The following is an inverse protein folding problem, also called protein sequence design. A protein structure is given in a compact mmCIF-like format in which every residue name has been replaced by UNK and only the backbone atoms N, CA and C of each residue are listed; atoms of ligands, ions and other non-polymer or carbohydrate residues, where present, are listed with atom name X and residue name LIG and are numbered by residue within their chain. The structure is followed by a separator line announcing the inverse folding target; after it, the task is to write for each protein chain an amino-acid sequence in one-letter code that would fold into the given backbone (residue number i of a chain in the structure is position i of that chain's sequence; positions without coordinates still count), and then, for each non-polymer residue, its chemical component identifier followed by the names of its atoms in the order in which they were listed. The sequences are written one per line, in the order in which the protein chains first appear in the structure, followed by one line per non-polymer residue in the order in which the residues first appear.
data_IF_627660067901
#
_entry.id   IF_627660067901
#
_cell.length_a   1.000
_cell.length_b   1.000
_cell.length_c   1.000
_cell.angle_alpha   90.00
_cell.angle_beta   90.00
_cell.angle_gamma   90.00
#
_symmetry.space_group_name_H-M   'P 1'
#
loop_
_entity.id
_entity.type
_entity.pdbx_description
1 polymer ?
#
# COMPACT_ATOMS: atom_id res chain seq x y z
N UNK A 1 22.70 8.85 -30.31
CA UNK A 1 22.42 7.20 -29.37
C UNK A 1 22.54 7.19 -28.07
N UNK A 2 23.28 8.39 -27.35
CA UNK A 2 23.14 7.76 -25.65
C UNK A 2 21.84 8.41 -25.65
N UNK A 3 21.41 9.36 -26.04
CA UNK A 3 20.51 9.98 -25.28
C UNK A 3 19.66 8.83 -25.69
N UNK A 4 18.85 8.13 -26.99
CA UNK A 4 17.63 7.54 -27.04
C UNK A 4 18.16 6.17 -26.21
N UNK A 5 19.08 5.51 -25.43
CA UNK A 5 19.52 4.53 -24.82
C UNK A 5 18.78 4.65 -23.09
N UNK A 6 19.11 6.31 -23.14
CA UNK A 6 19.02 6.97 -21.84
C UNK A 6 16.93 6.92 -21.77
N UNK A 7 16.65 7.58 -22.54
CA UNK A 7 15.43 7.55 -23.04
C UNK A 7 14.59 5.75 -22.78
N UNK A 8 15.46 5.06 -23.64
CA UNK A 8 14.67 3.79 -23.58
C UNK A 8 14.74 3.19 -22.06
N UNK A 9 15.67 3.45 -21.08
CA UNK A 9 15.98 2.86 -20.05
C UNK A 9 15.39 3.40 -18.91
N UNK A 10 14.75 4.76 -19.20
CA UNK A 10 14.12 5.79 -18.33
C UNK A 10 12.50 5.32 -18.68
N UNK A 11 12.02 4.87 -19.67
CA UNK A 11 10.93 4.04 -19.69
C UNK A 11 10.42 3.08 -19.31
N UNK A 12 11.58 2.22 -19.59
CA UNK A 12 11.36 0.63 -18.70
C UNK A 12 11.44 0.81 -17.72
N UNK A 13 12.09 1.75 -17.03
CA UNK A 13 12.41 1.73 -15.26
C UNK A 13 10.72 2.40 -14.90
N UNK A 14 10.20 3.40 -15.50
CA UNK A 14 9.10 3.98 -15.15
C UNK A 14 7.63 3.41 -15.20
N UNK A 15 7.87 2.16 -16.43
CA UNK A 15 7.14 1.34 -16.49
C UNK A 15 6.48 0.62 -15.19
N UNK A 16 8.38 -0.11 -15.06
CA UNK A 16 8.49 -1.21 -14.10
C UNK A 16 7.94 -0.45 -12.84
N UNK A 17 8.63 0.87 -12.48
CA UNK A 17 7.72 1.30 -11.40
C UNK A 17 6.14 1.25 -11.57
N UNK A 18 5.67 1.98 -12.19
CA UNK A 18 4.33 1.99 -12.59
C UNK A 18 3.24 0.86 -12.08
N UNK A 19 3.89 0.14 -12.79
CA UNK A 19 3.31 -1.50 -12.80
C UNK A 19 3.23 -2.41 -11.49
N UNK A 20 4.78 -2.18 -10.89
CA UNK A 20 4.92 -2.31 -9.52
C UNK A 20 4.38 -1.64 -8.57
N UNK A 21 4.25 -0.88 -8.92
CA UNK A 21 2.73 0.43 -7.77
C UNK A 21 1.55 -0.12 -7.42
N UNK A 22 1.24 -0.61 -9.10
CA UNK A 22 0.05 -0.89 -9.21
C UNK A 22 -0.58 -1.91 -8.14
N UNK A 23 0.32 -2.97 -8.30
CA UNK A 23 0.33 -4.35 -8.19
C UNK A 23 0.36 -3.70 -6.31
N UNK A 24 1.24 -3.20 -6.03
CA UNK A 24 1.50 -3.01 -4.03
C UNK A 24 -0.12 -2.73 -3.85
N UNK A 25 -0.81 -2.04 -4.87
CA UNK A 25 -1.93 -1.08 -4.45
C UNK A 25 -2.82 -1.81 -4.61
N UNK A 26 -3.12 -3.32 -5.55
CA UNK A 26 -3.66 -4.02 -5.25
C UNK A 26 -3.74 -4.76 -3.95
N UNK A 27 -2.39 -4.97 -3.47
CA UNK A 27 -2.44 -6.21 -2.34
C UNK A 27 -2.44 -5.41 -1.23
N UNK A 28 -2.76 -3.88 -1.53
CA UNK A 28 -2.83 -2.84 0.07
C UNK A 28 -4.46 -3.15 0.50
N UNK A 29 -4.70 -3.11 -0.61
CA UNK A 29 -6.46 -2.82 -0.77
C UNK A 29 -7.12 -3.89 -0.14
N UNK A 30 -6.67 -5.29 -0.90
CA UNK A 30 -6.66 -6.74 -0.73
C UNK A 30 -7.07 -7.22 0.73
N UNK A 31 -5.36 -6.73 1.75
CA UNK A 31 -5.30 -6.45 3.00
C UNK A 31 -5.95 -5.66 3.82
N UNK A 32 -6.18 -4.54 3.77
CA UNK A 32 -6.96 -4.11 4.03
C UNK A 32 -8.63 -3.94 4.46
N UNK A 33 -9.02 -4.61 2.95
CA UNK A 33 -10.17 -4.81 3.12
C UNK A 33 -10.23 -6.34 4.18
N UNK A 34 -9.50 -7.32 3.77
CA UNK A 34 -9.53 -8.47 4.74
C UNK A 34 -9.55 -7.92 6.26
N UNK A 35 -8.91 -7.11 6.43
CA UNK A 35 -8.59 -6.84 8.07
C UNK A 35 -9.85 -6.52 8.67
N UNK A 36 -10.70 -5.47 7.67
CA UNK A 36 -12.09 -4.90 8.03
C UNK A 36 -13.04 -5.70 8.13
N UNK A 37 -13.07 -6.97 7.37
CA UNK A 37 -13.87 -8.00 7.42
C UNK A 37 -13.91 -8.63 8.65
N UNK A 38 -12.77 -9.09 8.87
CA UNK A 38 -12.65 -9.78 9.61
C UNK A 38 -13.16 -8.81 11.40
N UNK A 39 -13.42 -7.21 11.27
CA UNK A 39 -13.68 -7.02 12.65
C UNK A 39 -15.13 -6.11 12.10
N UNK A 40 -15.68 -6.55 11.56
CA UNK A 40 -17.14 -6.13 11.04
C UNK A 40 -16.86 -5.02 10.54
N UNK A 41 -15.81 -4.07 10.10
CA UNK A 41 -15.98 -3.34 9.97
C UNK A 41 -16.27 -2.80 8.01
N UNK A 42 -16.44 -1.67 7.57
CA UNK A 42 -16.46 -1.51 6.42
C UNK A 42 -15.05 -0.37 5.80
N UNK A 43 -15.34 -1.27 5.08
CA UNK A 43 -13.60 -0.64 4.02
C UNK A 43 -13.84 -0.07 2.92
N UNK A 44 -13.14 1.22 3.14
CA UNK A 44 -13.34 2.30 1.72
C UNK A 44 -12.12 2.24 1.07
N UNK A 45 -12.31 1.40 -0.22
CA UNK A 45 -11.50 1.10 -0.76
C UNK A 45 -10.75 2.18 -1.97
N UNK A 46 -11.05 3.23 -2.00
CA UNK A 46 -11.02 3.97 -2.81
C UNK A 46 -10.47 5.26 -1.73
N UNK A 47 -10.34 5.18 -0.65
CA UNK A 47 -9.64 6.11 -0.19
C UNK A 47 -8.10 5.71 0.15
N UNK A 48 -7.91 4.42 0.05
CA UNK A 48 -6.57 4.24 -0.15
C UNK A 48 -5.05 4.85 -1.04
N UNK A 49 -4.56 5.24 0.23
CA UNK A 49 -3.17 6.02 -0.52
C UNK A 49 -2.05 5.99 -0.24
N UNK A 50 -1.14 5.70 -0.96
CA UNK A 50 0.41 5.45 -0.72
C UNK A 50 0.48 7.01 -0.28
N UNK A 51 1.13 6.64 1.30
CA UNK A 51 1.88 8.22 1.69
C UNK A 51 3.62 8.10 2.22
N UNK A 52 3.87 7.35 1.46
CA UNK A 52 5.30 6.56 1.65
C UNK A 52 6.02 5.67 1.13
N UNK A 53 7.15 6.01 0.21
CA UNK A 53 7.72 4.82 -0.60
C UNK A 53 9.07 5.16 -0.16
N UNK A 54 10.11 3.89 0.22
CA UNK A 54 11.45 4.06 0.78
C UNK A 54 11.95 2.43 0.17
N UNK A 55 13.18 2.74 -0.41
CA UNK A 55 13.20 1.69 -0.61
C UNK A 55 14.15 1.10 1.17
N UNK A 56 13.98 -0.53 1.16
CA UNK A 56 14.79 -1.03 2.06
C UNK A 56 15.11 -2.59 2.24
N UNK A 57 16.14 -3.30 2.96
CA UNK A 57 16.58 -4.08 2.20
C UNK A 57 15.35 -5.29 3.44
N UNK A 58 14.84 -6.29 2.54
CA UNK A 58 14.24 -7.26 2.96
C UNK A 58 14.98 -8.06 4.00
N UNK A 59 14.27 -9.46 4.37
CA UNK A 59 14.74 -10.56 5.14
C UNK A 59 15.84 -11.19 4.53
N UNK A 60 15.28 -11.23 2.74
CA UNK A 60 16.14 -12.22 2.30
C UNK A 60 17.20 -12.06 1.79
N UNK A 61 17.78 -10.28 2.06
CA UNK A 61 18.72 -9.43 1.75
C UNK A 61 18.41 -8.64 0.47
N UNK A 62 17.41 -8.73 0.32
CA UNK A 62 16.97 -7.94 -1.41
C UNK A 62 16.62 -6.44 -1.04
N UNK A 63 16.68 -5.57 -1.94
CA UNK A 63 16.06 -4.39 -1.87
C UNK A 63 14.91 -4.59 -2.35
N UNK A 64 13.71 -3.83 -1.47
CA UNK A 64 12.38 -3.81 -2.03
C UNK A 64 12.45 -2.42 -1.44
N UNK A 65 11.04 -1.97 -2.36
CA UNK A 65 10.33 -0.84 -1.82
C UNK A 65 9.09 -1.00 -0.92
N UNK A 66 9.32 0.09 0.20
CA UNK A 66 8.52 -0.47 1.81
C UNK A 66 7.78 0.79 1.30
N UNK A 67 6.08 0.54 1.25
CA UNK A 67 5.25 1.40 1.10
C UNK A 67 4.54 1.63 1.94
N UNK A 68 4.25 2.62 2.59
CA UNK A 68 3.13 2.91 3.58
C UNK A 68 1.90 3.06 2.80
N UNK A 69 0.75 2.63 3.50
CA UNK A 69 -0.33 2.99 2.95
C UNK A 69 -1.76 3.78 3.91
N UNK A 70 -1.90 4.76 3.72
CA UNK A 70 -3.38 4.73 4.66
C UNK A 70 -4.43 4.87 3.96
N UNK A 71 -5.57 4.29 4.64
CA UNK A 71 -6.78 4.18 3.72
C UNK A 71 -8.35 4.53 5.25
N UNK A 72 -9.07 4.83 5.04
CA UNK A 72 -10.48 4.58 5.99
C UNK A 72 -10.92 3.70 5.52
N UNK A 73 -11.82 3.68 7.16
CA UNK A 73 -13.06 2.42 7.34
C UNK A 73 -14.11 3.51 8.57
N UNK A 74 -15.16 2.93 8.42
CA UNK A 74 -16.65 2.92 9.10
C UNK A 74 -17.14 2.07 10.15
N UNK A 75 -16.99 2.12 11.06
CA UNK A 75 -17.54 0.97 11.93
C UNK A 75 -19.49 1.00 12.30
N UNK A 76 -19.65 2.43 11.84
CA UNK A 76 -21.44 2.72 11.87
C UNK A 76 -21.40 2.85 10.50
N UNK A 77 -21.22 3.27 9.40
CA UNK A 77 -21.17 3.89 8.07
C UNK A 77 -21.34 5.38 8.05
N UNK A 78 -21.27 5.76 9.08
CA UNK A 78 -21.41 7.62 9.28
C UNK A 78 -19.96 8.15 9.53
N UNK A 79 -19.58 7.53 10.37
CA UNK A 79 -17.83 7.72 10.96
C UNK A 79 -16.74 7.46 10.05
N UNK A 80 -15.76 8.02 10.04
CA UNK A 80 -14.28 7.69 9.37
C UNK A 80 -13.44 7.85 10.42
N UNK A 81 -12.55 6.44 9.94
CA UNK A 81 -11.50 6.22 10.91
C UNK A 81 -10.31 5.93 9.79
N UNK A 82 -9.06 6.25 10.34
CA UNK A 82 -7.57 5.47 9.73
C UNK A 82 -7.25 4.92 9.48
N UNK A 83 -6.90 3.80 9.09
CA UNK A 83 -5.97 2.47 9.11
C UNK A 83 -4.54 2.67 8.11
N UNK A 84 -3.95 2.28 8.68
CA UNK A 84 -2.57 1.99 8.33
C UNK A 84 -1.67 0.40 8.06
N UNK A 85 -1.16 0.51 7.27
CA UNK A 85 -0.86 -0.89 6.42
C UNK A 85 0.92 -0.68 5.85
N UNK A 86 1.71 -0.81 6.36
CA UNK A 86 2.84 -1.22 5.54
C UNK A 86 2.96 -2.27 4.91
N UNK A 87 3.79 -2.13 3.36
CA UNK A 87 4.19 -3.48 2.84
C UNK A 87 5.83 -3.20 2.37
N UNK A 88 6.26 -4.30 2.56
CA UNK A 88 7.53 -4.29 1.75
C UNK A 88 7.65 -5.26 1.35
N UNK A 89 8.01 -4.85 -0.44
CA UNK A 89 7.46 -5.53 -1.36
C UNK A 89 6.05 -6.23 -1.77
N UNK A 90 6.03 -7.63 -1.98
CA UNK A 90 4.93 -8.04 -1.86
C UNK A 90 4.29 -8.13 -0.24
N UNK A 91 5.08 -7.88 0.55
CA UNK A 91 4.89 -8.84 2.06
C UNK A 91 4.53 -8.08 2.84
N UNK A 92 3.62 -8.26 4.12
CA UNK A 92 2.64 -7.35 4.96
C UNK A 92 3.43 -7.01 6.36
N UNK A 93 4.01 -6.03 6.22
CA UNK A 93 5.09 -5.74 7.50
C UNK A 93 4.27 -5.22 9.00
N UNK A 94 3.42 -4.61 8.60
CA UNK A 94 2.38 -4.55 9.67
C UNK A 94 1.37 -3.70 8.67
N UNK A 95 0.03 -4.05 10.20
CA UNK A 95 -1.02 -3.23 9.67
C UNK A 95 -1.97 -2.83 10.86
N UNK A 96 -2.66 -1.79 10.89
CA UNK A 96 -3.09 -1.05 11.94
C UNK A 96 -4.42 -0.51 12.05
N UNK A 97 -4.90 -0.86 12.61
CA UNK A 97 -6.58 0.05 12.56
C UNK A 97 -6.37 1.41 13.83
N UNK A 98 -6.93 2.54 13.07
CA UNK A 98 -6.95 3.01 14.75
C UNK A 98 -8.43 2.68 15.26
N UNK A 99 -7.93 2.90 16.80
CA UNK A 99 -8.65 2.40 17.79
C UNK A 99 -10.25 2.93 17.35
N UNK A 100 -11.51 2.21 16.93
CA UNK A 100 -12.63 2.52 17.01
C UNK A 100 -13.32 2.60 18.12
N UNK A 101 -14.25 3.62 18.51
CA UNK A 101 -14.87 3.44 19.84
C UNK A 101 -15.92 2.74 20.18
N UNK A 102 -15.73 1.57 20.93
CA UNK A 102 -16.43 0.60 21.28
C UNK A 102 -17.45 0.66 22.23
N UNK A 103 -18.66 0.59 22.90
CA UNK A 103 -19.13 1.12 23.68
C UNK A 103 -20.01 0.17 24.64
#
# INVERSE_FOLDING_TARGET
MLGEALLLAGATGAGWFWYDSMRARERAVALGRQACEREGLQFLDETVLCTRTRPARAADGRVRLRRVYRFEFSDDGASRRAGHLVLLGPHLESLELEPFLIR
#
